data_IF_962296530226
#
_entry.id   IF_962296530226
#
_cell.length_a   1.000
_cell.length_b   1.000
_cell.length_c   1.000
_cell.angle_alpha   90.00
_cell.angle_beta   90.00
_cell.angle_gamma   90.00
#
_symmetry.space_group_name_H-M   'P 1'
#
loop_
_entity.id
_entity.type
_entity.pdbx_description
1 polymer ?
#
# COMPACT_ATOMS: atom_id res chain seq x y z
N UNK A 1 -10.02 6.57 1.98
CA UNK A 1 -10.11 6.26 0.66
C UNK A 1 -11.20 5.63 -0.29
N UNK A 2 -11.66 4.84 0.22
CA UNK A 2 -12.56 3.66 0.07
C UNK A 2 -14.07 4.42 -0.27
N UNK A 3 -14.53 5.49 1.04
CA UNK A 3 -16.13 6.15 0.71
C UNK A 3 -15.67 7.41 -0.46
N UNK A 4 -14.73 7.50 -1.18
CA UNK A 4 -14.67 8.55 -1.94
C UNK A 4 -15.21 7.92 -3.62
N UNK A 5 -14.60 6.66 -3.59
CA UNK A 5 -14.81 5.59 -5.01
C UNK A 5 -16.39 5.31 -5.36
N UNK A 6 -16.84 5.01 -3.55
CA UNK A 6 -17.94 4.64 -3.23
C UNK A 6 -18.87 6.07 -3.60
N UNK A 7 -19.18 6.79 -3.06
CA UNK A 7 -19.63 8.34 -3.47
C UNK A 7 -19.93 8.53 -5.02
N UNK A 8 -18.58 8.66 -5.51
CA UNK A 8 -18.59 8.71 -7.18
C UNK A 8 -19.37 7.94 -8.03
N UNK A 9 -19.04 7.18 -7.61
CA UNK A 9 -20.11 5.77 -8.19
C UNK A 9 -21.44 5.86 -7.86
N UNK A 10 -21.71 5.66 -6.71
CA UNK A 10 -23.19 6.28 -6.83
C UNK A 10 -23.91 7.53 -7.50
N UNK A 11 -23.22 8.36 -7.31
CA UNK A 11 -23.45 9.68 -8.30
C UNK A 11 -23.97 9.40 -9.78
N UNK A 12 -22.59 8.70 -10.35
CA UNK A 12 -22.15 8.32 -11.63
C UNK A 12 -23.60 8.05 -11.99
N UNK A 13 -24.42 6.24 -11.35
CA UNK A 13 -24.95 5.80 -11.69
C UNK A 13 -26.72 6.51 -11.24
N UNK A 14 -26.69 7.50 -10.53
CA UNK A 14 -27.36 8.35 -10.28
C UNK A 14 -28.59 7.31 -9.19
N UNK A 15 -27.85 7.20 -8.05
CA UNK A 15 -28.79 6.16 -6.87
C UNK A 15 -28.78 7.61 -5.48
N UNK A 16 -29.95 7.50 -4.90
CA UNK A 16 -29.68 8.85 -3.99
C UNK A 16 -29.47 7.59 -2.45
N UNK A 17 -28.70 8.17 -1.85
CA UNK A 17 -28.78 8.37 -0.37
C UNK A 17 -29.78 7.73 0.68
N UNK A 18 -29.45 6.41 0.80
CA UNK A 18 -30.82 5.63 1.65
C UNK A 18 -29.69 4.79 2.56
N UNK A 19 -30.45 3.99 3.48
CA UNK A 19 -30.03 2.83 4.22
C UNK A 19 -29.42 2.38 3.69
N UNK A 20 -30.23 1.20 2.59
CA UNK A 20 -29.17 0.15 2.14
C UNK A 20 -27.73 0.88 1.50
N UNK A 21 -27.61 1.90 0.71
CA UNK A 21 -26.21 2.59 0.70
C UNK A 21 -25.62 2.81 1.95
N UNK A 22 -25.64 2.88 2.94
CA UNK A 22 -24.93 3.05 4.47
C UNK A 22 -24.28 2.36 4.83
N UNK A 23 -25.37 1.09 4.69
CA UNK A 23 -24.90 -0.40 4.83
C UNK A 23 -23.91 -0.71 3.93
N UNK A 24 -23.52 -0.57 2.64
CA UNK A 24 -23.07 -0.53 1.95
C UNK A 24 -21.40 0.04 2.13
N UNK A 25 -21.73 0.87 2.57
CA UNK A 25 -20.28 1.55 2.83
C UNK A 25 -19.77 1.39 4.15
N UNK A 26 -20.44 0.58 5.01
CA UNK A 26 -20.48 -0.16 6.33
C UNK A 26 -19.18 -1.23 6.21
N UNK A 27 -19.53 -2.13 5.04
CA UNK A 27 -19.34 -3.00 4.27
C UNK A 27 -18.12 -2.88 3.91
N UNK A 28 -18.14 -1.87 2.90
CA UNK A 28 -16.65 -1.29 2.62
C UNK A 28 -15.69 -0.55 3.75
N UNK A 29 -15.85 -0.42 4.24
CA UNK A 29 -15.20 0.46 5.93
C UNK A 29 -14.54 -0.98 5.96
N UNK A 30 -14.89 -2.23 6.83
CA UNK A 30 -14.59 -3.25 6.96
C UNK A 30 -13.60 -4.03 6.55
N UNK A 31 -13.90 -4.01 4.96
CA UNK A 31 -12.95 -4.55 3.74
C UNK A 31 -11.61 -3.48 3.85
N UNK A 32 -12.36 -2.41 3.57
CA UNK A 32 -10.68 -1.15 3.43
C UNK A 32 -9.82 -1.85 4.67
N UNK A 33 -10.76 -1.80 5.51
CA UNK A 33 -9.86 -1.49 7.11
C UNK A 33 -9.16 -3.44 7.03
N UNK A 34 -9.48 -4.43 6.86
CA UNK A 34 -8.83 -5.77 6.52
C UNK A 34 -7.83 -5.43 5.39
N UNK A 35 -7.90 -4.81 4.77
CA UNK A 35 -6.91 -4.47 3.51
C UNK A 35 -5.55 -4.03 4.16
N UNK A 36 -6.00 -3.13 4.59
CA UNK A 36 -5.29 -1.77 4.82
C UNK A 36 -4.11 -2.55 5.96
N UNK A 37 -4.69 -3.32 6.88
CA UNK A 37 -4.24 -3.89 7.77
C UNK A 37 -3.11 -4.57 7.30
N UNK A 38 -3.87 -5.46 6.99
CA UNK A 38 -3.10 -6.72 6.04
C UNK A 38 -1.84 -5.76 5.52
N UNK A 39 -1.64 -4.87 4.40
CA UNK A 39 -0.60 -4.31 4.32
C UNK A 39 0.47 -3.77 5.11
N UNK A 40 0.23 -3.19 5.88
CA UNK A 40 0.95 -3.15 7.39
C UNK A 40 2.29 -4.12 7.53
N UNK A 41 1.39 -4.94 7.67
CA UNK A 41 1.76 -6.71 8.57
C UNK A 41 2.74 -7.10 7.72
N UNK A 42 2.89 -6.89 5.86
CA UNK A 42 3.68 -7.08 5.35
C UNK A 42 5.16 -6.37 5.22
N UNK A 43 4.43 -4.89 5.26
CA UNK A 43 5.83 -3.98 5.36
C UNK A 43 6.57 -4.18 6.83
N UNK A 44 5.84 -4.43 8.08
CA UNK A 44 6.36 -4.48 8.81
C UNK A 44 7.20 -6.16 8.83
N UNK A 45 6.96 -7.27 7.70
CA UNK A 45 7.38 -8.52 7.89
C UNK A 45 8.88 -8.24 7.21
N UNK A 46 8.62 -7.52 6.01
CA UNK A 46 9.77 -7.38 4.76
C UNK A 46 10.93 -6.59 5.70
N UNK A 47 10.14 -5.78 6.06
CA UNK A 47 11.11 -4.55 7.14
C UNK A 47 12.40 -5.54 8.45
N UNK A 48 11.30 -6.60 9.08
CA UNK A 48 11.76 -7.66 9.94
C UNK A 48 13.32 -8.02 9.08
N UNK A 49 12.79 -8.85 8.07
CA UNK A 49 13.40 -9.35 6.80
C UNK A 49 14.92 -8.88 6.72
N UNK A 50 14.81 -7.87 6.16
CA UNK A 50 15.73 -7.19 5.88
C UNK A 50 16.42 -6.35 7.01
N UNK A 51 15.95 -6.24 8.27
CA UNK A 51 16.84 -5.96 9.22
C UNK A 51 17.47 -6.76 9.95
N UNK A 52 17.13 -8.29 9.67
CA UNK A 52 17.68 -9.70 10.30
C UNK A 52 19.26 -9.75 8.99
N UNK A 53 18.92 -9.17 7.74
CA UNK A 53 19.84 -9.85 6.99
C UNK A 53 20.99 -8.31 7.50
N UNK A 54 20.80 -7.19 7.83
CA UNK A 54 21.82 -6.61 8.13
C UNK A 54 22.49 -6.30 9.54
N UNK A 55 21.70 -7.36 10.44
CA UNK A 55 22.48 -7.59 11.36
C UNK A 55 23.01 -8.98 12.05
N UNK A 56 22.60 -9.44 10.89
CA UNK A 56 23.64 -11.30 10.44
C UNK A 56 24.99 -10.46 9.67
N UNK A 57 24.84 -9.40 9.11
CA UNK A 57 26.32 -9.11 8.03
C UNK A 57 26.99 -7.64 8.71
N UNK A 58 26.58 -7.31 9.96
CA UNK A 58 26.84 -6.43 11.09
C UNK A 58 26.58 -4.86 10.53
N UNK A 59 26.18 -4.52 9.65
CA UNK A 59 25.71 -3.26 8.91
C UNK A 59 24.72 -2.47 9.72
N UNK A 60 24.70 -1.19 9.61
CA UNK A 60 23.89 -0.45 10.13
C UNK A 60 22.80 -0.81 9.22
N UNK A 61 21.39 -0.14 9.81
CA UNK A 61 20.09 -0.42 8.91
C UNK A 61 20.12 1.06 8.04
N UNK A 62 20.15 1.21 6.63
CA UNK A 62 19.97 2.44 6.26
C UNK A 62 19.05 2.69 5.50
N UNK A 63 18.55 4.11 4.64
CA UNK A 63 17.80 4.83 3.85
C UNK A 63 17.53 3.50 2.78
N UNK A 64 18.75 3.04 2.65
CA UNK A 64 18.63 2.52 1.13
C UNK A 64 17.92 1.25 1.41
N UNK A 65 18.10 0.11 2.52
CA UNK A 65 17.61 -0.73 3.17
C UNK A 65 16.14 -1.02 3.22
N UNK A 66 15.37 0.08 4.21
CA UNK A 66 14.13 0.76 3.75
C UNK A 66 13.18 0.74 2.50
N UNK A 67 13.90 1.09 1.71
CA UNK A 67 13.46 1.19 0.51
C UNK A 67 13.00 0.08 0.07
N UNK A 68 14.73 -0.72 -0.33
CA UNK A 68 14.33 -2.17 -0.59
C UNK A 68 13.06 -3.04 0.10
N UNK A 69 13.49 -3.01 1.47
CA UNK A 69 12.20 -3.43 1.96
C UNK A 69 10.79 -3.20 1.86
N UNK A 70 10.41 -2.18 1.41
CA UNK A 70 8.96 -1.47 1.32
C UNK A 70 8.66 -1.77 -0.41
N UNK A 71 9.56 -1.80 -1.00
CA UNK A 71 9.50 -2.54 -2.61
C UNK A 71 9.12 -4.09 -2.41
N UNK A 72 9.81 -4.99 -1.57
CA UNK A 72 10.08 -6.34 -1.73
C UNK A 72 8.26 -6.77 -1.00
N UNK A 73 8.00 -6.15 0.52
CA UNK A 73 6.72 -5.75 0.92
C UNK A 73 5.12 -5.73 -0.19
N UNK A 74 5.41 -4.44 -0.84
CA UNK A 74 4.78 -3.83 -2.12
C UNK A 74 4.57 -4.87 -2.72
N UNK A 75 4.99 -5.37 -3.48
CA UNK A 75 5.02 -5.88 -4.78
C UNK A 75 4.26 -7.62 -4.22
N UNK A 76 5.00 -7.76 -3.43
CA UNK A 76 4.13 -9.28 -2.73
C UNK A 76 2.58 -8.85 -2.37
N UNK A 77 2.30 -8.04 -1.84
CA UNK A 77 0.71 -7.67 -1.71
C UNK A 77 0.32 -7.41 -2.53
N UNK A 78 0.82 -7.03 -4.02
CA UNK A 78 -0.13 -6.67 -5.41
C UNK A 78 -0.72 -8.01 -5.31
N UNK A 79 -0.49 -8.92 -5.95
CA UNK A 79 -0.94 -9.94 -6.28
C UNK A 79 -2.25 -10.87 -4.94
N UNK A 80 -1.56 -10.73 -3.83
CA UNK A 80 -3.21 -10.90 -3.26
C UNK A 80 -4.06 -9.78 -2.95
N UNK A 81 -3.90 -8.47 -3.23
CA UNK A 81 -4.75 -7.23 -3.20
C UNK A 81 -5.49 -7.52 -4.61
N UNK A 82 -5.01 -7.79 -5.68
CA UNK A 82 -5.33 -7.92 -6.80
C UNK A 82 -6.86 -9.75 -6.75
N UNK A 83 -6.33 -10.21 -6.16
CA UNK A 83 -7.04 -11.50 -6.13
C UNK A 83 -8.57 -11.33 -5.04
N UNK A 84 -8.15 -10.04 -4.23
CA UNK A 84 -9.24 -10.18 -3.48
C UNK A 84 -10.68 -8.96 -4.00
N UNK A 85 -9.73 -7.74 -4.42
CA UNK A 85 -10.62 -6.80 -5.78
C UNK A 85 -11.21 -7.99 -7.05
N UNK A 86 -10.39 -8.79 -7.53
CA UNK A 86 -11.50 -8.95 -8.12
C UNK A 86 -12.73 -9.96 -7.90
N UNK A 87 -12.48 -11.03 -6.56
CA UNK A 87 -13.53 -11.69 -6.33
C UNK A 87 -14.49 -11.20 -5.59
N UNK A 88 -14.38 -9.83 -5.07
CA UNK A 88 -15.24 -9.24 -4.66
C UNK A 88 -16.32 -8.45 -5.66
N UNK A 89 -15.08 -8.04 -6.93
CA UNK A 89 -16.20 -7.33 -8.18
C UNK A 89 -16.65 -8.84 -8.98
N UNK A 90 -16.48 -10.01 -9.10
CA UNK A 90 -16.78 -11.03 -9.32
C UNK A 90 -17.98 -11.45 -9.01
N UNK A 91 -18.19 -11.38 -7.49
CA UNK A 91 -19.72 -11.25 -7.13
C UNK A 91 -20.41 -10.27 -6.91
N UNK A 92 -19.88 -9.14 -7.13
CA UNK A 92 -21.07 -8.36 -6.79
C UNK A 92 -21.48 -7.90 -8.10
N UNK A 93 -20.44 -7.71 -9.29
CA UNK A 93 -20.63 -7.18 -10.37
C UNK A 93 -22.80 -7.86 -11.14
N UNK A 94 -22.41 -9.09 -11.06
CA UNK A 94 -24.00 -9.91 -11.63
C UNK A 94 -25.55 -8.81 -10.69
N UNK A 95 -24.59 -8.83 -9.50
CA UNK A 95 -26.16 -7.86 -8.70
C UNK A 95 -26.46 -6.17 -9.65
N UNK A 96 -25.56 -5.56 -10.18
CA UNK A 96 -25.80 -4.53 -10.69
C UNK A 96 -26.42 -4.49 -12.10
N UNK A 97 -26.20 -5.93 -12.92
CA UNK A 97 -26.99 -5.48 -13.21
C UNK A 97 -28.35 -6.69 -13.78
N UNK A 98 -28.76 -7.81 -12.50
CA UNK A 98 -30.14 -8.16 -12.53
C UNK A 98 -31.08 -7.00 -12.31
N UNK A 99 -31.74 -7.33 -13.00
CA UNK A 99 -33.11 -6.44 -13.22
C UNK A 99 -34.67 -7.25 -12.46
N UNK A 100 -34.54 -8.14 -11.32
CA UNK A 100 -35.35 -8.37 -10.56
C UNK A 100 -36.29 -7.80 -9.32
N UNK A 101 -36.84 -8.85 -9.32
CA UNK A 101 -37.75 -8.21 -7.68
C UNK A 101 -36.44 -7.80 -7.17
N UNK A 102 -36.73 -6.66 -6.05
CA UNK A 102 -36.03 -6.36 -4.92
C UNK A 102 -34.30 -6.34 -5.10
N UNK A 103 -34.51 -6.44 -6.84
CA UNK A 103 -32.71 -5.37 -7.17
C UNK A 103 -32.27 -3.83 -6.79
N UNK A 104 -33.28 -3.35 -6.78
CA UNK A 104 -33.05 -1.84 -6.70
C UNK A 104 -32.63 -2.02 -5.35
N UNK A 105 -32.58 -2.85 -4.01
CA UNK A 105 -32.05 -2.48 -2.92
C UNK A 105 -30.79 -3.21 -2.82
N UNK A 106 -30.35 -4.28 -3.46
CA UNK A 106 -29.59 -5.24 -3.66
C UNK A 106 -27.88 -4.36 -4.39
N UNK A 107 -28.63 -3.45 -5.69
CA UNK A 107 -28.04 -2.55 -6.06
C UNK A 107 -27.60 -1.43 -5.00
N UNK A 108 -28.38 -1.07 -4.42
CA UNK A 108 -27.82 0.67 -3.51
C UNK A 108 -27.04 -0.35 -2.16
N UNK A 109 -27.05 -1.46 -1.98
CA UNK A 109 -26.02 -2.06 -1.01
C UNK A 109 -24.43 -2.29 -1.97
N UNK A 110 -24.53 -2.42 -3.02
CA UNK A 110 -23.63 -3.27 -3.71
C UNK A 110 -22.46 -1.50 -4.41
N UNK A 111 -23.53 -1.27 -4.50
CA UNK A 111 -22.50 0.67 -5.74
C UNK A 111 -21.49 0.85 -4.98
N UNK A 112 -21.73 1.34 -3.42
CA UNK A 112 -20.54 2.00 -2.78
C UNK A 112 -19.30 0.96 -2.53
N UNK A 113 -19.59 -0.63 -2.52
CA UNK A 113 -18.62 -1.21 -2.69
C UNK A 113 -17.41 -1.32 -3.56
N UNK A 114 -18.53 -1.55 -4.83
CA UNK A 114 -17.79 -1.70 -5.63
C UNK A 114 -16.79 -0.56 -6.33
N UNK A 115 -17.56 0.50 -6.03
CA UNK A 115 -16.75 2.00 -6.59
C UNK A 115 -15.45 2.31 -5.51
N UNK A 116 -15.92 1.73 -4.30
CA UNK A 116 -14.96 2.04 -3.19
C UNK A 116 -13.67 1.00 -3.20
N UNK A 117 -13.95 0.01 -3.39
CA UNK A 117 -12.75 -0.75 -3.66
C UNK A 117 -11.80 -0.55 -4.67
N UNK A 118 -12.76 -0.07 -6.25
CA UNK A 118 -11.68 -0.02 -7.21
C UNK A 118 -10.78 1.69 -6.31
N UNK A 119 -11.02 2.60 -6.09
CA UNK A 119 -10.49 3.81 -5.54
C UNK A 119 -9.46 3.35 -4.26
N UNK A 120 -9.96 2.46 -3.42
CA UNK A 120 -9.26 2.07 -1.77
C UNK A 120 -7.96 1.33 -2.47
N UNK A 121 -8.54 0.20 -3.36
CA UNK A 121 -7.05 -0.34 -3.67
C UNK A 121 -5.92 0.52 -4.48
N UNK A 122 -6.53 1.04 -5.09
CA UNK A 122 -5.36 2.34 -6.08
C UNK A 122 -4.60 3.09 -4.88
N UNK A 123 -5.30 3.63 -3.63
CA UNK A 123 -4.77 4.68 -3.14
C UNK A 123 -4.32 4.00 -1.89
N UNK A 124 -4.43 3.01 -1.46
CA UNK A 124 -3.56 2.12 -0.34
C UNK A 124 -2.29 1.89 -0.79
N UNK A 125 -2.37 1.11 -2.35
CA UNK A 125 -1.20 0.53 -2.58
C UNK A 125 -0.12 1.61 -2.86
N UNK A 126 -0.50 3.03 -3.12
CA UNK A 126 0.58 4.09 -3.46
C UNK A 126 0.59 4.79 -1.54
N UNK A 127 -0.67 5.18 -1.18
CA UNK A 127 -0.29 6.02 0.36
C UNK A 127 0.10 5.16 1.43
N UNK A 128 -0.40 4.34 1.38
CA UNK A 128 0.65 3.34 2.88
C UNK A 128 2.08 3.29 2.40
N UNK A 129 2.67 2.64 1.64
CA UNK A 129 3.98 2.45 1.35
C UNK A 129 4.59 3.98 1.60
N UNK A 130 4.36 4.66 1.15
CA UNK A 130 4.46 6.08 1.18
C UNK A 130 4.77 6.73 2.77
N UNK A 131 3.36 6.70 3.10
CA UNK A 131 3.74 6.94 4.70
C UNK A 131 4.76 6.21 5.46
N UNK A 132 4.42 5.06 5.08
CA UNK A 132 5.17 4.08 6.30
C UNK A 132 6.75 4.36 6.04
N UNK A 133 7.43 4.52 4.62
CA UNK A 133 8.81 5.02 4.34
C UNK A 133 9.06 6.50 4.51
N UNK A 134 8.20 7.44 4.61
CA UNK A 134 8.08 8.52 5.70
C UNK A 134 8.12 8.55 7.33
N UNK A 135 7.37 7.66 7.67
CA UNK A 135 7.64 7.39 9.11
C UNK A 135 8.92 6.56 9.61
N UNK A 136 8.91 5.51 9.13
CA UNK A 136 10.28 4.98 9.70
C UNK A 136 11.45 5.30 9.15
N UNK A 137 11.09 5.92 7.67
CA UNK A 137 12.84 6.98 7.29
C UNK A 137 13.20 8.35 8.10
N UNK A 138 12.26 8.41 9.12
CA UNK A 138 12.77 10.35 9.51
C UNK A 138 13.97 9.63 10.40
N UNK A 139 14.47 8.72 10.91
CA UNK A 139 15.33 8.80 12.11
C UNK A 139 16.31 7.85 11.45
N UNK A 140 16.52 7.37 10.01
CA UNK A 140 18.01 6.71 9.44
C UNK A 140 18.37 7.64 8.74
N UNK A 141 19.85 7.38 9.43
CA UNK A 141 21.09 7.95 8.27
C UNK A 141 20.84 7.94 6.86
N UNK A 142 20.77 9.29 5.80
CA UNK A 142 20.52 8.96 4.12
C UNK A 142 22.24 8.78 4.13
N UNK A 143 22.55 7.39 3.50
CA UNK A 143 23.58 7.18 3.30
C UNK A 143 23.50 7.27 1.42
N UNK A 144 24.27 8.45 1.07
CA UNK A 144 24.75 9.31 -0.10
C UNK A 144 25.71 9.77 0.09
N UNK A 145 26.87 8.60 0.86
CA UNK A 145 28.18 8.66 0.99
C UNK A 145 28.85 7.74 0.82
N UNK A 146 29.46 6.93 -0.14
CA UNK A 146 30.54 6.13 -0.21
C UNK A 146 31.96 7.11 -1.11
N UNK A 147 31.36 8.57 -1.48
CA UNK A 147 32.81 9.38 -2.38
C UNK A 147 33.38 9.90 -1.01
N UNK A 148 33.19 10.13 -0.15
CA UNK A 148 34.15 10.54 0.83
C UNK A 148 35.29 9.67 1.10
N UNK A 149 35.39 8.78 1.37
CA UNK A 149 36.44 7.40 1.80
C UNK A 149 37.08 7.75 0.47
N UNK A 150 36.97 7.26 -0.57
CA UNK A 150 37.34 7.14 -1.84
C UNK A 150 38.23 8.42 -2.04
N UNK A 151 38.04 9.13 -1.69
CA UNK A 151 38.61 10.33 -2.08
C UNK A 151 39.69 10.76 -1.25
N UNK A 152 39.43 10.68 0.36
CA UNK A 152 40.38 10.85 1.24
C UNK A 152 41.51 9.60 1.44
N UNK A 153 41.52 8.28 1.33
CA UNK A 153 42.23 7.74 0.53
C UNK A 153 43.58 8.11 -0.29
N UNK A 154 42.68 8.80 -1.30
CA UNK A 154 43.29 8.93 -2.89
C UNK A 154 44.17 10.33 -2.28
N UNK A 155 44.53 10.98 -1.55
CA UNK A 155 44.78 12.26 -0.83
C UNK A 155 45.99 12.07 0.15
N UNK A 156 46.17 10.77 0.64
CA UNK A 156 47.62 10.71 1.62
C UNK A 156 48.65 10.74 1.00
N UNK A 157 50.10 11.48 1.25
CA UNK A 157 50.80 12.36 0.16
C UNK A 157 51.85 10.91 -0.07
N UNK A 158 51.97 11.27 -1.29
CA UNK A 158 53.45 10.13 -1.87
C UNK A 158 54.91 10.70 -1.81
N UNK A 159 54.75 11.06 -0.33
CA UNK A 159 56.30 12.11 -0.16
C UNK A 159 57.58 10.56 1.21
N UNK A 160 56.32 9.61 1.00
CA UNK A 160 57.19 8.87 2.22
C UNK A 160 57.81 7.39 1.87
N UNK A 161 57.83 7.39 0.57
CA UNK A 161 58.76 6.02 -0.16
C UNK A 161 60.49 6.48 -0.66
N UNK A 162 60.84 7.74 -0.57
CA UNK A 162 62.22 8.32 -1.21
C UNK A 162 62.59 8.89 -0.05
N UNK A 163 63.30 8.10 0.91
CA UNK A 163 64.55 8.43 1.83
C UNK A 163 64.61 6.94 2.53
#
# INVERSE_FOLDING_TARGET
>A
FALVGGIWLLWWLGFNMSVAVAVGFIALAGVAAETGVIMLIYLDHALGEVRARCEAQGRAFTRADLHEAIMLGAVERVRPKIMTVVAIMAGLLPILWNTGTGSEVMQRIAVPMIGGMVSSTVLTLLVIPAIYGLVKGWRLPSTLAPEKAASEAASAPLVAAVE
#
